data_IF_266836462134
#
_entry.id   IF_266836462134
#
_cell.length_a   1.000
_cell.length_b   1.000
_cell.length_c   1.000
_cell.angle_alpha   90.00
_cell.angle_beta   90.00
_cell.angle_gamma   90.00
#
_symmetry.space_group_name_H-M   'P 1'
#
loop_
_entity.id
_entity.type
_entity.pdbx_description
1 polymer ?
#
# COMPACT_ATOMS: atom_id res chain seq x y z
N UNK A 1 17.31 28.62 3.49
CA UNK A 1 16.79 29.35 4.90
C UNK A 1 15.60 27.67 5.11
N UNK A 2 16.18 27.35 6.40
CA UNK A 2 14.67 26.92 7.00
C UNK A 2 13.28 27.42 7.41
N UNK A 3 12.37 26.92 6.21
CA UNK A 3 11.07 27.29 6.59
C UNK A 3 10.35 26.77 7.81
N UNK A 4 9.97 28.08 8.14
CA UNK A 4 9.25 27.92 9.85
C UNK A 4 8.28 27.09 9.45
N UNK A 5 8.29 25.41 10.19
CA UNK A 5 7.08 24.20 10.36
C UNK A 5 5.80 25.11 10.53
N UNK A 6 4.77 25.09 10.56
CA UNK A 6 3.17 25.09 11.21
C UNK A 6 3.32 24.47 12.58
N UNK A 7 2.68 25.46 13.59
CA UNK A 7 2.45 24.87 14.85
C UNK A 7 1.92 23.83 14.91
N UNK A 8 0.88 23.16 13.94
CA UNK A 8 0.22 22.25 14.11
C UNK A 8 1.39 21.42 13.95
N UNK A 9 1.92 21.60 12.91
CA UNK A 9 3.29 20.09 12.33
C UNK A 9 4.11 20.05 13.39
N UNK A 10 4.47 20.93 14.13
CA UNK A 10 5.57 21.12 15.50
C UNK A 10 5.00 20.42 16.60
N UNK A 11 3.53 20.31 16.55
CA UNK A 11 2.76 19.55 17.43
C UNK A 11 2.33 18.24 17.35
N UNK A 12 2.19 17.91 15.98
CA UNK A 12 2.49 16.10 15.59
C UNK A 12 3.81 15.89 15.68
N UNK A 13 4.80 16.64 15.10
CA UNK A 13 6.13 16.43 15.54
C UNK A 13 7.08 15.88 16.70
N UNK A 14 6.30 16.52 17.54
CA UNK A 14 6.95 16.25 19.23
C UNK A 14 6.07 15.25 19.85
N UNK A 15 4.50 14.93 19.25
CA UNK A 15 3.73 13.69 19.68
C UNK A 15 4.49 12.74 19.00
N UNK A 16 5.55 12.30 17.72
CA UNK A 16 6.23 11.12 17.20
C UNK A 16 6.94 10.98 18.29
N UNK A 17 8.26 12.24 18.31
CA UNK A 17 9.24 11.51 18.46
C UNK A 17 8.98 11.16 20.21
N UNK A 18 7.76 11.24 20.98
CA UNK A 18 8.08 10.68 22.06
C UNK A 18 7.76 8.98 21.89
N UNK A 19 6.77 8.87 20.53
CA UNK A 19 6.63 7.53 19.93
C UNK A 19 8.07 6.69 19.13
N UNK A 20 9.11 6.86 19.66
CA UNK A 20 10.48 6.55 18.84
C UNK A 20 10.81 5.51 19.78
N UNK A 21 11.94 4.00 19.17
CA UNK A 21 12.60 3.89 19.78
C UNK A 21 14.40 3.68 18.66
N UNK A 22 15.54 3.41 19.17
CA UNK A 22 16.64 3.18 18.72
C UNK A 22 16.41 2.67 17.39
N UNK A 23 16.97 2.85 16.21
CA UNK A 23 16.58 2.32 14.83
C UNK A 23 17.90 1.37 14.46
N UNK A 24 17.87 0.18 13.98
CA UNK A 24 18.24 -0.63 13.46
C UNK A 24 19.11 -0.55 12.07
N UNK A 25 18.17 -0.32 11.24
CA UNK A 25 18.56 0.38 10.29
C UNK A 25 19.69 1.34 9.73
N UNK A 26 20.64 1.31 10.41
CA UNK A 26 22.15 2.51 10.01
C UNK A 26 22.72 2.37 10.46
N UNK A 27 23.99 2.97 9.64
CA UNK A 27 25.14 3.05 9.58
C UNK A 27 25.71 4.00 11.27
N UNK A 28 26.70 4.16 11.58
CA UNK A 28 27.49 5.32 12.25
C UNK A 28 28.01 5.49 11.49
N UNK A 29 28.21 6.96 11.60
CA UNK A 29 29.88 7.95 10.99
C UNK A 29 30.15 9.12 11.77
N UNK A 30 31.30 9.42 11.61
CA UNK A 30 32.23 10.50 12.21
C UNK A 30 31.49 11.36 12.55
N UNK A 31 31.76 12.12 13.44
CA UNK A 31 30.80 13.23 14.35
C UNK A 31 29.67 13.12 14.40
N UNK A 32 29.29 12.31 15.05
CA UNK A 32 27.76 11.86 15.89
C UNK A 32 26.43 12.42 14.57
N UNK A 33 26.81 11.97 13.80
CA UNK A 33 26.53 11.52 12.12
C UNK A 33 25.74 10.30 11.73
N UNK A 34 24.42 9.93 11.37
CA UNK A 34 23.87 8.63 11.33
C UNK A 34 23.37 8.50 9.88
N UNK A 35 23.68 7.61 8.97
CA UNK A 35 23.35 7.15 7.64
C UNK A 35 22.19 5.87 7.82
N UNK A 36 21.04 6.55 7.73
CA UNK A 36 19.27 6.01 7.28
C UNK A 36 19.46 5.47 6.39
N UNK A 37 19.78 3.75 6.02
CA UNK A 37 19.58 2.41 5.22
C UNK A 37 18.11 1.88 4.89
N UNK A 38 17.36 2.43 5.83
CA UNK A 38 15.67 1.87 5.27
C UNK A 38 15.30 2.59 3.93
N UNK A 39 15.65 3.35 3.34
CA UNK A 39 15.10 3.32 1.82
C UNK A 39 16.11 4.07 1.20
N UNK A 40 16.09 4.20 -0.30
CA UNK A 40 16.98 4.73 -1.25
C UNK A 40 17.15 6.12 -1.00
N UNK A 41 16.69 6.77 -0.20
CA UNK A 41 17.67 7.83 0.21
C UNK A 41 18.78 7.75 0.95
N UNK A 42 19.11 6.74 1.49
CA UNK A 42 20.25 6.67 2.01
C UNK A 42 21.00 8.12 2.82
N UNK A 43 19.71 8.79 3.48
CA UNK A 43 20.06 10.05 4.25
C UNK A 43 20.97 10.12 5.06
N UNK A 44 22.29 11.04 4.95
CA UNK A 44 23.08 11.39 6.05
C UNK A 44 22.41 12.54 7.34
N UNK A 45 21.73 12.15 8.57
CA UNK A 45 21.15 12.98 9.18
C UNK A 45 22.21 13.25 10.15
N UNK A 46 22.30 14.64 10.13
CA UNK A 46 23.06 15.34 11.51
C UNK A 46 22.52 15.14 12.65
N UNK A 47 23.29 15.41 13.68
CA UNK A 47 22.17 15.70 14.95
C UNK A 47 21.48 16.67 15.45
N UNK A 48 20.40 16.48 15.70
CA UNK A 48 19.02 17.09 15.70
C UNK A 48 18.70 17.47 14.62
N UNK A 49 18.33 16.49 13.65
CA UNK A 49 17.71 16.45 12.19
C UNK A 49 17.33 15.18 11.49
N UNK A 50 15.91 15.62 11.06
CA UNK A 50 15.53 14.51 10.32
C UNK A 50 15.73 14.10 8.82
N UNK A 51 15.45 12.80 9.01
CA UNK A 51 15.45 12.18 7.58
C UNK A 51 14.37 12.93 6.35
N UNK A 52 14.63 12.46 5.61
CA UNK A 52 13.84 13.16 3.97
C UNK A 52 11.94 12.45 4.69
N UNK A 53 11.60 11.45 5.01
CA UNK A 53 10.77 11.31 5.18
C UNK A 53 10.24 11.55 6.30
N UNK A 54 10.99 12.79 7.74
CA UNK A 54 10.74 13.43 8.62
C UNK A 54 9.85 12.49 10.30
N UNK A 55 10.48 11.10 10.05
CA UNK A 55 9.50 10.34 10.81
C UNK A 55 10.80 9.84 11.80
N UNK A 56 12.75 9.58 10.56
CA UNK A 56 13.67 9.04 11.68
C UNK A 56 14.79 9.98 11.65
N UNK A 57 14.67 10.04 12.84
CA UNK A 57 15.66 11.45 13.24
C UNK A 57 17.34 10.87 13.82
N UNK A 58 18.12 11.99 13.63
CA UNK A 58 19.38 11.52 14.78
C UNK A 58 19.08 12.45 15.49
N UNK A 59 19.64 12.46 17.32
CA UNK A 59 19.76 12.24 18.44
C UNK A 59 21.06 11.72 18.75
N UNK A 60 21.72 12.51 19.39
CA UNK A 60 22.60 12.72 19.67
C UNK A 60 23.75 11.18 19.16
N UNK A 61 23.72 11.04 17.66
CA UNK A 61 24.76 10.19 16.99
C UNK A 61 23.69 8.73 17.22
N UNK A 62 22.57 8.78 17.52
CA UNK A 62 21.59 7.38 17.42
C UNK A 62 20.58 8.13 16.62
N UNK A 63 20.04 6.54 15.48
CA UNK A 63 18.51 7.05 14.85
C UNK A 63 17.44 6.85 15.54
N UNK A 64 16.52 7.16 15.61
CA UNK A 64 15.52 7.24 16.42
C UNK A 64 14.42 7.42 14.94
N UNK A 65 13.22 5.94 15.43
CA UNK A 65 12.59 5.18 14.50
C UNK A 65 10.93 5.19 15.08
N UNK A 66 10.28 5.93 14.33
CA UNK A 66 8.68 5.22 14.53
C UNK A 66 8.24 3.78 14.98
N UNK A 67 8.20 3.83 16.67
CA UNK A 67 6.77 2.68 17.32
C UNK A 67 6.08 2.77 18.16
N UNK A 68 5.02 1.77 18.13
CA UNK A 68 4.14 1.75 18.94
C UNK A 68 2.99 2.54 18.99
N UNK A 69 2.44 2.87 17.56
CA UNK A 69 1.30 3.48 17.17
C UNK A 69 0.95 3.05 15.77
N UNK A 70 -0.04 3.60 15.45
CA UNK A 70 -0.52 3.04 14.07
C UNK A 70 -1.91 4.60 13.61
N UNK A 71 -2.02 4.85 12.47
CA UNK A 71 -2.77 6.25 11.86
C UNK A 71 -3.37 5.41 11.04
N UNK A 72 -3.55 4.43 10.70
CA UNK A 72 -4.27 3.49 9.65
C UNK A 72 -4.71 2.24 10.13
N UNK A 73 -5.58 1.15 10.68
CA UNK A 73 -5.80 0.43 11.13
C UNK A 73 -7.00 -0.06 10.47
N UNK A 74 -7.46 -0.66 9.28
CA UNK A 74 -8.82 -1.76 8.48
C UNK A 74 -8.17 -2.82 8.58
N UNK A 75 -9.69 -3.96 8.25
CA UNK A 75 -9.85 -4.91 7.94
C UNK A 75 -10.55 -4.81 6.53
N UNK A 76 -10.12 -5.38 5.38
CA UNK A 76 -10.22 -5.27 3.64
C UNK A 76 -9.77 -6.67 3.22
N UNK A 77 -10.88 -7.18 2.03
CA UNK A 77 -10.30 -7.50 1.26
C UNK A 77 -9.14 -7.59 0.84
N UNK A 78 -8.25 -9.11 0.40
CA UNK A 78 -7.01 -8.69 0.13
C UNK A 78 -6.72 -8.22 -1.36
N UNK A 79 -7.83 -8.21 -2.11
CA UNK A 79 -7.71 -8.00 -3.60
C UNK A 79 -7.77 -6.44 -3.55
N UNK A 80 -8.22 -5.71 -2.20
CA UNK A 80 -7.91 -4.38 -1.90
C UNK A 80 -6.64 -3.91 -2.08
N UNK A 81 -5.50 -4.80 -1.82
CA UNK A 81 -4.44 -4.70 -1.30
C UNK A 81 -3.63 -5.07 -2.62
N UNK A 82 -4.23 -4.82 -3.80
CA UNK A 82 -3.79 -5.67 -4.49
C UNK A 82 -2.83 -6.97 -4.48
N UNK A 83 -3.66 -7.72 -4.07
CA UNK A 83 -2.73 -9.11 -4.25
C UNK A 83 -3.66 -10.68 -4.68
N UNK A 84 -3.82 -10.91 -5.87
CA UNK A 84 -4.52 -11.14 -6.88
C UNK A 84 -4.27 -12.48 -6.59
N UNK A 85 -3.12 -12.87 -6.64
CA UNK A 85 -2.39 -13.89 -6.89
C UNK A 85 -2.12 -14.47 -5.00
N UNK A 86 -2.40 -13.87 -4.24
CA UNK A 86 -2.41 -14.44 -2.92
C UNK A 86 -3.47 -14.68 -2.10
N UNK A 87 -4.20 -15.46 -1.20
CA UNK A 87 -5.39 -15.79 -0.55
C UNK A 87 -6.58 -14.95 -1.05
N UNK A 88 -6.70 -15.17 -2.43
CA UNK A 88 -8.09 -14.82 -3.18
C UNK A 88 -8.95 -14.91 -2.27
N UNK A 89 -9.75 -13.77 -1.99
CA UNK A 89 -11.20 -13.80 -1.07
C UNK A 89 -11.26 -14.03 0.23
N UNK A 90 -9.63 -13.73 1.05
CA UNK A 90 -9.52 -13.47 1.96
C UNK A 90 -9.59 -12.14 2.60
N UNK A 91 -9.50 -11.82 4.11
CA UNK A 91 -9.27 -10.62 4.74
C UNK A 91 -8.13 -10.56 5.12
N UNK A 92 -7.85 -9.20 4.75
CA UNK A 92 -6.43 -8.60 5.22
C UNK A 92 -6.30 -7.41 6.40
N UNK A 93 -6.01 -7.87 7.64
CA UNK A 93 -5.52 -6.91 8.15
C UNK A 93 -4.54 -5.37 7.65
N UNK A 94 -5.20 -4.73 7.78
CA UNK A 94 -3.95 -3.79 7.48
C UNK A 94 -3.36 -2.44 8.16
N UNK A 95 -2.23 -2.12 8.55
CA UNK A 95 -2.10 -1.01 9.37
C UNK A 95 -0.64 -0.33 8.89
N UNK A 96 -0.91 1.04 9.27
CA UNK A 96 0.11 2.04 8.42
C UNK A 96 0.52 3.42 9.80
N UNK A 97 1.74 3.57 9.64
CA UNK A 97 1.87 4.60 10.47
C UNK A 97 1.95 6.30 10.10
N UNK A 98 2.36 7.22 10.18
CA UNK A 98 2.63 8.50 9.42
C UNK A 98 3.92 8.53 8.59
N UNK A 99 3.85 9.53 8.01
CA UNK A 99 4.80 9.78 6.94
C UNK A 99 5.28 8.77 5.70
N UNK A 100 5.86 9.26 4.89
CA UNK A 100 6.62 8.83 3.48
C UNK A 100 7.92 9.82 2.94
N UNK A 101 8.65 8.83 2.37
CA UNK A 101 10.30 9.26 1.79
C UNK A 101 9.71 9.71 0.35
N UNK A 102 8.63 9.66 0.01
CA UNK A 102 7.85 10.37 -1.13
C UNK A 102 7.11 11.20 -0.69
N UNK A 103 6.50 12.42 -2.02
CA UNK A 103 5.79 12.93 -1.87
C UNK A 103 4.78 13.59 -3.09
N UNK A 104 4.40 12.36 -3.43
CA UNK A 104 3.31 12.33 -5.08
C UNK A 104 1.77 13.47 -5.06
N UNK A 105 1.92 14.10 -5.60
CA UNK A 105 0.67 15.12 -5.71
C UNK A 105 -0.41 14.25 -6.11
N UNK A 106 -0.56 13.07 -6.20
CA UNK A 106 -1.84 12.06 -6.42
C UNK A 106 -2.17 10.51 -4.70
N UNK A 107 -1.64 11.46 -4.03
CA UNK A 107 -1.32 10.48 -3.14
C UNK A 107 -2.78 9.69 -2.29
N UNK A 108 -3.57 9.13 -2.64
CA UNK A 108 -4.77 9.31 -2.00
C UNK A 108 -4.94 8.23 -0.65
N UNK A 109 -3.41 7.74 -0.17
CA UNK A 109 -3.29 8.05 1.51
C UNK A 109 -2.45 9.29 2.14
N UNK A 110 -2.86 10.41 1.37
CA UNK A 110 -1.85 11.66 2.01
C UNK A 110 -2.25 11.83 3.43
N UNK A 111 -3.56 11.82 3.77
CA UNK A 111 -3.54 12.13 5.48
C UNK A 111 -2.64 11.28 6.01
N UNK A 112 -2.05 10.04 5.95
CA UNK A 112 -1.25 9.31 6.23
C UNK A 112 0.30 10.17 6.12
N UNK A 113 0.39 9.89 4.58
CA UNK A 113 2.00 10.02 4.14
C UNK A 113 2.14 11.31 4.14
N UNK A 114 1.70 12.48 4.33
CA UNK A 114 1.89 13.58 4.05
C UNK A 114 1.91 14.46 5.27
N UNK A 115 1.38 13.65 6.15
CA UNK A 115 0.96 14.58 7.58
C UNK A 115 1.81 15.33 8.47
N UNK A 116 3.52 15.14 8.22
CA UNK A 116 4.58 16.12 8.12
C UNK A 116 4.85 16.83 7.32
N UNK A 117 3.98 17.13 6.33
CA UNK A 117 4.33 18.02 5.18
C UNK A 117 3.26 19.04 4.71
N UNK A 118 1.89 18.33 5.58
CA UNK A 118 1.10 19.17 4.70
C UNK A 118 -0.64 18.87 6.14
N UNK A 119 -0.19 21.07 6.62
CA UNK A 119 -0.95 21.06 7.56
C UNK A 119 -2.48 20.41 7.58
N UNK A 120 -2.79 20.51 6.20
CA UNK A 120 -4.45 19.57 5.95
C UNK A 120 -4.38 18.52 6.23
N UNK A 121 -3.12 17.30 6.55
CA UNK A 121 -2.85 16.19 6.08
C UNK A 121 -3.18 15.72 8.04
N UNK A 122 -3.96 16.29 8.75
CA UNK A 122 -3.51 15.73 10.33
C UNK A 122 -4.36 14.61 10.60
N UNK A 123 -3.67 13.59 10.37
CA UNK A 123 -3.83 12.19 11.65
C UNK A 123 -3.90 11.64 12.22
N UNK A 124 -4.38 12.27 13.82
CA UNK A 124 -3.25 11.64 14.85
C UNK A 124 -2.40 10.34 15.22
N UNK A 125 -2.08 10.10 15.22
CA UNK A 125 -1.71 8.87 16.39
C UNK A 125 -2.50 8.54 16.83
N UNK A 126 -2.54 6.73 17.20
CA UNK A 126 -3.04 6.11 18.19
C UNK A 126 -2.12 4.93 18.62
N UNK A 127 -1.54 5.32 20.21
CA UNK A 127 -1.09 3.73 20.65
C UNK A 127 -1.36 2.67 20.68
N UNK A 128 -0.85 1.37 20.22
CA UNK A 128 -0.81 0.61 20.04
C UNK A 128 -0.03 -0.93 20.10
N UNK A 129 -0.29 -1.86 20.93
CA UNK A 129 0.61 -2.81 21.08
C UNK A 129 0.52 -3.40 19.81
N UNK A 130 2.05 -4.45 19.22
CA UNK A 130 1.72 -5.17 18.32
C UNK A 130 0.86 -6.73 18.82
N UNK A 131 0.66 -6.97 19.98
CA UNK A 131 -0.34 -8.04 20.70
C UNK A 131 -1.76 -7.90 20.10
N UNK A 132 -2.12 -6.27 20.39
CA UNK A 132 -3.56 -6.09 19.76
C UNK A 132 -3.80 -5.82 18.65
N UNK A 133 -2.68 -5.82 17.74
CA UNK A 133 -2.94 -5.95 16.13
C UNK A 133 -3.58 -7.17 15.74
N UNK A 134 -2.35 -8.29 16.25
CA UNK A 134 -2.65 -9.64 16.27
C UNK A 134 -3.90 -9.70 16.87
N UNK A 135 -4.47 -9.55 17.85
CA UNK A 135 -5.59 -10.30 18.11
C UNK A 135 -6.23 -9.23 17.75
N UNK A 136 -6.79 -8.61 17.14
CA UNK A 136 -7.65 -8.15 16.25
C UNK A 136 -7.53 -8.54 14.63
N UNK A 137 -6.67 -8.68 14.27
CA UNK A 137 -6.19 -10.24 12.94
C UNK A 137 -6.93 -11.42 13.35
N UNK A 138 -6.68 -11.89 14.23
CA UNK A 138 -7.14 -12.93 14.57
C UNK A 138 -8.90 -12.92 14.96
N UNK A 139 -9.53 -11.84 15.45
CA UNK A 139 -10.73 -11.80 15.93
C UNK A 139 -11.70 -11.84 14.75
N UNK A 140 -10.83 -11.17 13.54
CA UNK A 140 -11.44 -10.93 12.16
C UNK A 140 -11.33 -12.17 11.08
N UNK A 141 -10.37 -13.42 11.75
CA UNK A 141 -9.71 -14.59 11.07
C UNK A 141 -9.51 -14.11 9.74
N UNK A 142 -8.37 -13.29 9.81
CA UNK A 142 -7.40 -12.37 8.95
C UNK A 142 -6.22 -13.41 8.85
N UNK A 143 -6.03 -14.20 7.32
CA UNK A 143 -4.61 -15.20 7.41
C UNK A 143 -3.78 -14.31 6.86
N UNK A 144 -3.51 -12.89 6.33
CA UNK A 144 -3.12 -12.20 5.83
C UNK A 144 -3.00 -10.56 6.62
N UNK A 145 -1.48 -10.33 6.94
CA UNK A 145 -1.57 -8.98 8.07
C UNK A 145 -0.52 -8.03 6.86
N UNK A 146 -0.81 -7.05 6.75
CA UNK A 146 -0.34 -5.90 5.55
C UNK A 146 0.35 -4.68 6.03
N UNK A 147 1.31 -4.23 6.14
CA UNK A 147 2.21 -3.02 6.43
C UNK A 147 1.60 -2.23 5.29
N UNK A 148 0.74 -0.74 5.53
CA UNK A 148 0.42 0.23 4.24
C UNK A 148 0.14 1.46 4.75
N UNK A 149 -0.51 1.93 3.98
CA UNK A 149 -1.14 3.88 4.13
C UNK A 149 -0.42 4.84 4.01
N UNK A 150 0.83 4.60 4.58
CA UNK A 150 2.43 5.19 4.70
C UNK A 150 3.28 4.74 3.35
N UNK A 151 4.80 4.85 3.52
CA UNK A 151 5.34 3.92 2.78
C UNK A 151 6.48 2.95 4.01
N UNK A 152 6.24 1.55 4.15
CA UNK A 152 6.40 0.75 5.34
C UNK A 152 7.57 0.72 5.91
N UNK A 153 8.30 0.92 4.18
CA UNK A 153 9.80 0.85 4.49
C UNK A 153 10.49 1.76 5.67
N UNK A 154 10.03 2.55 6.05
CA UNK A 154 10.43 3.35 6.79
C UNK A 154 10.34 3.67 8.31
N UNK A 155 9.72 2.52 8.48
CA UNK A 155 8.71 1.90 9.39
C UNK A 155 9.21 0.41 9.88
N UNK A 156 9.82 0.09 9.05
CA UNK A 156 10.10 -1.77 8.86
C UNK A 156 10.60 -2.06 10.44
N UNK A 157 11.28 -1.49 11.05
CA UNK A 157 11.65 -2.02 12.74
C UNK A 157 10.47 -2.43 13.61
N UNK A 158 9.19 -1.43 13.14
CA UNK A 158 8.17 -1.65 14.29
C UNK A 158 6.81 -2.66 13.21
N UNK A 159 7.11 -2.49 11.69
CA UNK A 159 6.72 -3.73 11.48
C UNK A 159 6.59 -5.21 11.42
N UNK A 160 7.93 -5.10 11.82
CA UNK A 160 8.96 -6.74 12.09
C UNK A 160 8.75 -7.27 12.93
N UNK A 161 8.33 -6.69 14.23
CA UNK A 161 7.61 -6.71 15.86
C UNK A 161 6.05 -7.08 15.90
N UNK A 162 5.18 -6.38 14.94
CA UNK A 162 4.13 -7.00 15.07
C UNK A 162 4.03 -8.05 13.60
N UNK A 163 5.01 -7.89 12.45
CA UNK A 163 4.87 -9.44 12.07
C UNK A 163 5.45 -10.35 12.59
N UNK A 164 6.44 -10.67 13.38
CA UNK A 164 6.97 -11.82 13.95
C UNK A 164 6.00 -12.23 14.83
N UNK A 165 5.27 -11.36 15.91
CA UNK A 165 3.85 -12.34 16.58
C UNK A 165 2.79 -12.93 15.47
N UNK A 166 2.53 -11.88 14.55
CA UNK A 166 1.64 -12.26 13.78
C UNK A 166 2.26 -13.51 12.59
N UNK A 167 3.03 -14.22 12.32
CA UNK A 167 3.85 -15.18 12.04
C UNK A 167 3.70 -16.71 12.66
N UNK A 168 3.56 -16.34 13.93
CA UNK A 168 3.73 -17.26 15.21
C UNK A 168 2.02 -18.03 15.30
N UNK A 169 1.08 -17.02 14.60
CA UNK A 169 -0.14 -17.28 14.56
C UNK A 169 -0.46 -17.61 13.37
N UNK A 170 0.11 -17.84 12.62
CA UNK A 170 0.18 -18.61 10.81
C UNK A 170 -0.32 -17.50 10.04
N UNK A 171 -0.29 -16.48 10.25
CA UNK A 171 -0.38 -15.12 9.74
C UNK A 171 0.82 -14.41 8.40
N UNK A 172 -0.14 -14.52 7.49
CA UNK A 172 1.14 -14.35 6.17
C UNK A 172 1.33 -12.78 5.95
N UNK A 173 2.16 -12.34 6.31
CA UNK A 173 2.80 -10.71 6.16
C UNK A 173 3.22 -10.33 4.78
N UNK A 174 2.50 -8.98 4.90
CA UNK A 174 3.31 -8.57 3.20
C UNK A 174 3.61 -6.89 3.82
N UNK A 175 3.85 -6.33 2.60
CA UNK A 175 4.39 -5.05 2.13
C UNK A 175 3.72 -4.30 0.99
N UNK A 176 2.92 -3.32 0.87
CA UNK A 176 2.16 -2.28 -0.01
C UNK A 176 3.44 -1.30 0.32
N UNK A 177 4.05 -1.11 -1.01
CA UNK A 177 5.25 -0.18 -0.98
C UNK A 177 5.54 0.51 -2.16
N UNK A 178 5.96 1.83 -2.16
CA UNK A 178 7.04 2.58 -3.26
C UNK A 178 7.97 1.78 -4.15
N UNK A 179 8.39 0.94 -3.87
CA UNK A 179 9.55 0.15 -3.94
C UNK A 179 10.59 0.86 -3.93
N UNK A 180 11.22 1.57 -2.90
CA UNK A 180 12.35 2.88 -2.87
C UNK A 180 13.29 1.88 -1.68
N UNK A 181 13.26 0.82 -1.85
CA UNK A 181 14.40 -0.32 -0.84
C UNK A 181 15.57 0.18 -1.41
N UNK A 182 16.11 -0.35 0.07
CA UNK A 182 17.85 -0.49 -0.04
C UNK A 182 17.79 -2.57 0.22
N UNK A 183 19.50 -3.06 -0.37
CA UNK A 183 19.32 -4.02 0.34
C UNK A 183 19.52 -4.63 1.54
N UNK A 184 19.93 -4.07 2.44
CA UNK A 184 19.74 -3.91 3.99
C UNK A 184 18.66 -3.80 4.40
N UNK A 185 17.70 -3.03 4.10
CA UNK A 185 15.56 -2.95 4.70
C UNK A 185 15.27 -4.56 3.94
N UNK A 186 15.37 -4.74 2.75
CA UNK A 186 15.11 -5.86 2.04
C UNK A 186 15.68 -7.34 2.90
N UNK A 187 16.72 -7.32 3.15
CA UNK A 187 17.31 -8.76 4.19
C UNK A 187 16.93 -8.66 5.50
N UNK A 188 16.45 -7.23 6.25
CA UNK A 188 16.01 -7.25 6.76
C UNK A 188 14.65 -7.64 7.42
N UNK A 189 13.93 -7.26 6.55
CA UNK A 189 11.88 -7.73 6.29
C UNK A 189 11.94 -9.32 6.12
N UNK A 190 12.85 -9.34 5.37
CA UNK A 190 12.59 -11.00 4.81
C UNK A 190 11.96 -12.67 5.31
N UNK A 191 12.87 -12.43 6.94
CA UNK A 191 12.51 -13.30 7.46
C UNK A 191 11.10 -13.15 8.08
N UNK A 192 10.24 -12.41 7.78
CA UNK A 192 9.05 -11.57 8.08
C UNK A 192 8.15 -11.25 7.02
N UNK A 193 8.31 -11.15 6.17
CA UNK A 193 7.47 -10.86 5.13
C UNK A 193 7.72 -11.60 3.70
N UNK A 194 6.58 -12.35 3.09
CA UNK A 194 6.16 -13.21 1.95
C UNK A 194 5.62 -12.75 0.93
N UNK A 195 4.79 -11.42 1.29
CA UNK A 195 3.91 -10.92 -0.20
C UNK A 195 4.53 -9.36 0.02
N UNK A 196 4.84 -9.59 -1.24
CA UNK A 196 5.38 -7.74 -1.48
C UNK A 196 4.41 -6.81 -2.42
N UNK A 197 3.65 -6.23 -2.60
CA UNK A 197 3.29 -5.11 -3.80
C UNK A 197 3.86 -3.97 -3.72
N UNK A 198 4.56 -3.31 -5.43
CA UNK A 198 5.15 -2.53 -5.55
C UNK A 198 3.98 -1.78 -6.23
N UNK A 199 3.96 -0.22 -6.20
CA UNK A 199 3.61 0.45 -6.89
C UNK A 199 4.83 0.87 -8.16
N UNK A 200 4.81 0.81 -8.86
CA UNK A 200 5.88 1.29 -10.00
C UNK A 200 5.30 2.68 -10.75
N UNK A 201 5.48 3.47 -10.25
CA UNK A 201 4.84 4.62 -10.33
C UNK A 201 4.81 5.91 -12.03
N UNK A 202 5.56 4.96 -12.60
CA UNK A 202 5.93 5.85 -14.28
C UNK A 202 7.60 4.94 -14.32
N UNK A 203 7.92 5.36 -15.83
CA UNK A 203 9.04 4.83 -16.06
C UNK A 203 10.11 5.90 -16.82
N UNK A 204 10.55 7.18 -15.84
CA UNK A 204 10.89 8.06 -16.60
C UNK A 204 11.93 8.91 -15.05
N UNK A 205 12.54 8.98 -15.39
CA UNK A 205 13.28 10.18 -14.50
C UNK A 205 12.83 11.30 -13.98
N UNK A 206 12.41 12.16 -14.80
CA UNK A 206 11.75 13.18 -14.21
C UNK A 206 10.38 13.31 -13.70
N UNK A 207 9.88 12.09 -13.53
CA UNK A 207 8.51 11.77 -13.24
C UNK A 207 9.11 11.34 -12.10
N UNK A 208 10.04 10.22 -11.35
CA UNK A 208 10.33 10.03 -10.54
C UNK A 208 11.17 11.16 -9.45
N UNK A 209 11.67 12.16 -9.85
CA UNK A 209 11.83 13.43 -9.08
C UNK A 209 10.89 14.15 -8.83
N UNK A 210 9.84 14.14 -9.93
CA UNK A 210 8.86 15.04 -9.16
C UNK A 210 8.27 14.48 -7.84
N UNK A 211 8.05 13.21 -8.13
CA UNK A 211 7.97 12.39 -6.56
C UNK A 211 8.75 12.34 -5.46
N UNK A 212 9.89 13.20 -5.69
CA UNK A 212 10.79 12.80 -4.60
C UNK A 212 11.57 11.44 -5.06
N UNK A 213 11.72 10.49 -5.50
CA UNK A 213 12.55 9.30 -5.60
C UNK A 213 13.55 9.42 -6.70
N UNK A 214 13.80 7.67 -6.97
CA UNK A 214 14.53 7.64 -7.79
C UNK A 214 14.36 5.83 -8.75
N UNK A 215 13.82 6.31 -10.41
CA UNK A 215 13.52 5.08 -10.69
C UNK A 215 14.53 4.23 -10.80
N UNK A 216 15.45 3.80 -11.61
CA UNK A 216 17.00 2.79 -11.01
C UNK A 216 16.38 2.48 -9.72
N UNK A 217 16.25 3.35 -8.35
CA UNK A 217 16.77 2.21 -7.18
C UNK A 217 14.99 1.21 -7.12
N UNK A 218 14.23 1.88 -7.75
CA UNK A 218 12.79 0.87 -7.77
C UNK A 218 12.78 -0.16 -8.65
N UNK A 219 13.55 0.02 -9.57
CA UNK A 219 13.65 -0.77 -10.57
C UNK A 219 14.29 -2.11 -10.00
N UNK A 220 15.41 -1.64 -9.48
CA UNK A 220 16.41 -2.94 -8.72
C UNK A 220 15.56 -3.20 -7.07
N UNK A 221 14.88 -2.57 -7.01
CA UNK A 221 13.73 -3.43 -5.75
C UNK A 221 13.51 -4.31 -6.47
N UNK A 222 12.86 -3.90 -7.45
CA UNK A 222 11.44 -4.60 -7.95
C UNK A 222 12.75 -6.42 -8.00
N UNK A 223 13.83 -5.97 -8.92
CA UNK A 223 14.50 -7.14 -9.44
C UNK A 223 15.43 -8.02 -7.97
N UNK A 224 15.43 -7.03 -6.85
CA UNK A 224 15.87 -8.45 -5.68
C UNK A 224 14.40 -8.93 -4.93
N UNK A 225 13.41 -8.32 -4.91
CA UNK A 225 12.81 -8.43 -3.89
C UNK A 225 11.74 -10.22 -4.89
N UNK A 226 12.18 -10.17 -6.45
CA UNK A 226 11.62 -11.50 -6.79
C UNK A 226 13.35 -12.65 -6.80
N UNK A 227 14.33 -11.93 -6.49
CA UNK A 227 15.51 -13.11 -6.93
C UNK A 227 15.44 -13.21 -5.21
N UNK A 228 14.86 -12.60 -4.20
CA UNK A 228 15.03 -13.50 -2.86
C UNK A 228 13.92 -13.84 -2.66
N UNK A 229 12.79 -14.52 -3.58
CA UNK A 229 11.90 -15.03 -3.45
C UNK A 229 10.45 -14.36 -2.81
N UNK A 230 10.59 -13.10 -2.49
CA UNK A 230 9.29 -12.87 -1.86
C UNK A 230 8.09 -13.13 -3.01
N UNK A 231 7.01 -12.92 -2.84
CA UNK A 231 5.67 -13.04 -3.78
C UNK A 231 5.49 -11.87 -4.22
N UNK A 232 5.64 -11.43 -5.79
CA UNK A 232 5.71 -9.85 -5.99
C UNK A 232 4.28 -9.90 -6.90
N UNK A 233 4.00 -8.39 -6.69
CA UNK A 233 2.97 -8.19 -7.07
C UNK A 233 3.26 -6.57 -7.76
N UNK A 234 2.83 -5.99 -8.67
CA UNK A 234 3.17 -4.60 -9.33
C UNK A 234 1.76 -3.57 -9.95
N UNK A 235 1.85 -3.01 -9.01
CA UNK A 235 1.01 -1.92 -9.34
C UNK A 235 1.06 -0.50 -10.49
N UNK A 236 0.20 0.05 -10.95
CA UNK A 236 0.74 1.40 -11.68
C UNK A 236 -0.91 1.90 -11.86
N UNK A 237 -0.74 3.20 -10.95
CA UNK A 237 -1.58 4.11 -10.79
C UNK A 237 -2.09 4.77 -12.30
N UNK A 238 -2.82 4.42 -13.01
CA UNK A 238 -2.71 5.44 -13.98
C UNK A 238 -3.02 6.84 -14.54
N UNK A 239 -2.60 7.87 -14.20
CA UNK A 239 -2.33 9.13 -13.99
C UNK A 239 -2.14 9.70 -15.68
N UNK A 240 -3.09 10.75 -15.85
CA UNK A 240 -3.38 11.20 -16.93
C UNK A 240 -2.49 12.15 -16.95
N UNK A 241 -1.70 12.22 -18.34
CA UNK A 241 -0.55 13.34 -18.88
C UNK A 241 0.46 13.03 -18.02
N UNK A 242 0.86 11.93 -17.17
CA UNK A 242 2.07 12.00 -15.98
C UNK A 242 3.05 10.49 -16.43
N UNK A 243 1.92 9.35 -16.72
CA UNK A 243 2.26 8.28 -17.19
C UNK A 243 2.01 7.01 -17.98
N UNK A 244 0.80 8.11 -18.51
CA UNK A 244 0.07 7.07 -19.49
C UNK A 244 0.34 7.17 -21.02
N UNK A 245 1.43 7.96 -21.24
CA UNK A 245 2.13 7.29 -22.85
C UNK A 245 2.34 6.05 -23.15
N UNK A 246 1.51 5.59 -24.33
CA UNK A 246 1.64 4.35 -25.00
C UNK A 246 2.98 3.75 -24.83
N UNK A 247 4.52 4.86 -25.00
CA UNK A 247 5.64 4.25 -24.81
C UNK A 247 5.73 4.01 -23.56
N UNK A 248 6.09 5.06 -22.64
CA UNK A 248 5.97 4.83 -21.15
C UNK A 248 5.23 3.12 -20.36
N UNK A 249 4.40 2.64 -20.84
CA UNK A 249 3.63 1.92 -20.30
C UNK A 249 3.80 0.34 -21.16
N UNK A 250 4.65 0.64 -22.66
CA UNK A 250 5.69 -0.69 -22.78
C UNK A 250 6.88 -0.71 -21.99
N UNK A 251 7.86 0.81 -21.84
CA UNK A 251 8.44 0.26 -21.16
C UNK A 251 7.96 -0.29 -19.39
N UNK A 252 7.66 -0.13 -18.91
CA UNK A 252 7.10 -0.55 -17.95
C UNK A 252 6.43 -1.96 -17.91
N UNK A 253 5.46 -2.34 -18.76
CA UNK A 253 5.62 -3.91 -19.13
C UNK A 253 6.53 -4.37 -19.45
N UNK A 254 7.39 -4.31 -20.41
CA UNK A 254 8.49 -4.70 -20.83
C UNK A 254 9.32 -4.94 -19.51
N UNK A 255 9.61 -4.40 -18.83
CA UNK A 255 10.74 -4.08 -17.76
C UNK A 255 10.40 -5.33 -16.57
N UNK A 256 8.61 -5.16 -16.20
CA UNK A 256 8.10 -6.38 -15.73
C UNK A 256 8.25 -7.43 -16.15
N UNK A 257 7.70 -7.93 -17.56
CA UNK A 257 7.95 -9.26 -18.11
C UNK A 257 9.48 -9.71 -18.30
N UNK A 258 10.77 -8.51 -17.94
CA UNK A 258 11.93 -9.02 -18.22
C UNK A 258 12.13 -9.45 -16.84
N UNK A 259 11.93 -9.19 -15.69
CA UNK A 259 12.39 -9.78 -14.33
C UNK A 259 11.37 -10.75 -14.19
N UNK A 260 10.55 -11.24 -14.19
CA UNK A 260 9.39 -12.51 -14.50
C UNK A 260 7.88 -12.42 -15.47
N UNK A 261 7.70 -12.74 -16.22
CA UNK A 261 6.49 -12.83 -17.12
C UNK A 261 5.46 -13.28 -16.10
N UNK A 262 5.47 -13.96 -15.02
CA UNK A 262 4.72 -14.45 -13.97
C UNK A 262 4.37 -13.76 -12.80
N UNK A 263 5.16 -12.53 -12.98
CA UNK A 263 4.76 -11.18 -11.69
C UNK A 263 3.28 -10.25 -12.31
N UNK A 264 2.07 -10.60 -11.52
CA UNK A 264 1.19 -9.61 -12.17
C UNK A 264 1.34 -8.41 -11.94
N UNK A 265 1.13 -7.39 -12.79
CA UNK A 265 0.57 -6.19 -13.29
C UNK A 265 -1.01 -5.66 -13.22
N UNK A 266 -1.26 -5.06 -12.15
CA UNK A 266 -1.90 -4.33 -12.23
C UNK A 266 -2.27 -3.08 -12.80
N UNK A 267 -2.92 -2.37 -13.66
CA UNK A 267 -3.05 -1.10 -13.99
C UNK A 267 -4.56 -0.61 -13.64
N UNK A 268 -3.96 0.73 -12.39
CA UNK A 268 -5.48 1.10 -11.84
C UNK A 268 -5.99 2.47 -12.10
N UNK A 269 -7.36 2.59 -12.22
CA UNK A 269 -8.30 4.17 -12.96
C UNK A 269 -7.38 4.94 -11.49
N UNK A 270 -6.66 6.19 -11.71
CA UNK A 270 -6.66 7.58 -11.15
C UNK A 270 -8.06 8.12 -11.48
N UNK A 271 -8.41 8.58 -9.88
CA UNK A 271 -9.62 9.79 -9.79
C UNK A 271 -8.45 10.85 -8.80
N UNK A 272 -9.16 12.31 -9.09
CA UNK A 272 -8.86 13.04 -8.19
C UNK A 272 -8.55 13.56 -6.94
N UNK A 273 -7.66 13.71 -7.14
CA UNK A 273 -7.16 13.39 -4.96
C UNK A 273 -6.40 14.93 -4.88
N UNK A 274 -6.12 14.97 -3.35
CA UNK A 274 -5.13 15.66 -3.04
C UNK A 274 -4.78 16.83 -3.46
N UNK A 275 -3.55 16.83 -4.04
CA UNK A 275 -3.31 18.17 -4.97
C UNK A 275 -3.27 17.88 -6.32
N UNK A 276 -4.03 16.77 -7.21
CA UNK A 276 -4.40 17.04 -8.63
C UNK A 276 -5.51 16.60 -8.47
N UNK A 277 -6.73 17.73 -8.40
CA UNK A 277 -7.79 17.97 -8.57
C UNK A 277 -8.38 18.54 -9.84
N UNK A 278 -7.50 18.59 -10.58
CA UNK A 278 -7.69 19.17 -12.15
C UNK A 278 -7.32 18.37 -13.18
N UNK A 279 -6.94 17.23 -12.88
CA UNK A 279 -6.82 15.95 -13.85
C UNK A 279 -7.45 15.32 -14.09
N UNK A 280 -7.56 15.05 -15.49
CA UNK A 280 -8.84 14.45 -15.76
C UNK A 280 -8.79 12.77 -14.82
N UNK A 281 -10.17 12.08 -14.51
CA UNK A 281 -10.24 10.54 -14.37
C UNK A 281 -9.69 9.53 -15.51
N UNK A 282 -8.86 8.54 -14.96
CA UNK A 282 -8.32 7.32 -15.95
C UNK A 282 -9.40 6.68 -16.12
N UNK A 283 -9.94 6.45 -17.89
CA UNK A 283 -11.14 5.72 -18.34
C UNK A 283 -10.81 4.54 -18.42
N UNK A 284 -11.85 3.20 -18.66
CA UNK A 284 -11.86 2.05 -19.19
C UNK A 284 -11.06 1.83 -19.94
N UNK A 285 -11.05 2.59 -21.69
CA UNK A 285 -10.52 2.67 -22.41
C UNK A 285 -8.54 2.24 -22.48
N UNK A 286 -7.69 3.64 -20.99
CA UNK A 286 -7.07 3.67 -20.51
C UNK A 286 -6.65 2.59 -20.10
N UNK A 287 -7.33 2.34 -19.22
CA UNK A 287 -6.78 0.85 -18.60
C UNK A 287 -6.87 -0.55 -19.71
N UNK A 288 -7.74 -0.78 -20.33
CA UNK A 288 -7.72 -1.88 -21.41
C UNK A 288 -6.66 -1.73 -22.45
N UNK A 289 -6.54 -0.24 -23.14
CA UNK A 289 -4.64 0.17 -23.61
C UNK A 289 -3.65 -0.60 -23.32
N UNK A 290 -3.94 -0.28 -21.60
CA UNK A 290 -2.13 -0.28 -20.81
C UNK A 290 -2.20 -2.02 -20.29
N UNK A 291 -3.52 -2.70 -20.38
CA UNK A 291 -3.27 -4.22 -20.46
C UNK A 291 -2.92 -4.93 -21.60
N UNK A 292 -3.63 -4.21 -22.71
CA UNK A 292 -3.09 -5.10 -24.25
C UNK A 292 -2.03 -4.71 -24.50
N UNK A 293 -1.07 -3.77 -24.08
CA UNK A 293 0.80 -3.50 -23.87
C UNK A 293 1.18 -4.33 -22.90
N UNK A 294 0.72 -4.63 -21.82
CA UNK A 294 1.02 -5.91 -20.61
C UNK A 294 1.01 -7.30 -21.79
N UNK A 295 -0.04 -7.35 -22.02
CA UNK A 295 0.32 -9.05 -22.59
C UNK A 295 1.20 -8.98 -24.18
N UNK A 296 1.02 -7.71 -24.78
CA UNK A 296 1.80 -7.85 -26.03
C UNK A 296 3.55 -7.64 -25.50
N UNK A 297 3.95 -7.33 -24.38
CA UNK A 297 5.25 -7.50 -23.72
C UNK A 297 5.63 -8.55 -23.48
N UNK A 298 4.15 -9.50 -23.27
CA UNK A 298 4.37 -11.12 -22.88
C UNK A 298 4.27 -11.67 -21.26
N UNK A 299 3.41 -10.72 -20.22
CA UNK A 299 3.42 -10.87 -19.42
C UNK A 299 1.92 -11.92 -19.36
N UNK A 300 1.89 -13.02 -18.28
CA UNK A 300 0.80 -14.09 -18.30
C UNK A 300 -0.11 -13.12 -17.99
N UNK A 301 0.10 -12.33 -16.78
CA UNK A 301 -1.10 -11.67 -15.52
C UNK A 301 -1.43 -10.29 -16.05
N UNK A 302 -2.66 -9.61 -16.31
CA UNK A 302 -2.47 -8.41 -16.68
C UNK A 302 -4.35 -8.21 -16.09
N UNK A 303 -3.89 -6.74 -15.34
CA UNK A 303 -5.55 -6.55 -14.41
C UNK A 303 -5.68 -5.37 -14.57
N UNK A 304 -6.87 -4.95 -14.33
CA UNK A 304 -7.73 -3.21 -14.56
C UNK A 304 -8.27 -3.38 -13.44
N UNK A 305 -8.01 -2.25 -12.38
CA UNK A 305 -8.44 -2.03 -11.48
C UNK A 305 -9.09 -0.49 -11.10
N UNK A 306 -9.98 -0.52 -9.90
CA UNK A 306 -10.51 0.73 -9.70
C UNK A 306 -12.01 1.25 -10.12
N UNK A 307 -12.31 0.30 -10.97
CA UNK A 307 -13.36 0.96 -12.24
C UNK A 307 -14.19 -0.69 -12.60
N UNK A 308 -14.93 -1.18 -11.22
CA UNK A 308 -15.27 -2.42 -11.44
C UNK A 308 -16.32 -2.81 -12.19
N UNK A 309 -16.20 -3.75 -13.07
CA UNK A 309 -17.60 -4.31 -13.84
C UNK A 309 -17.19 -3.48 -15.52
N UNK A 310 -16.59 -2.65 -15.18
CA UNK A 310 -16.45 -1.72 -16.79
C UNK A 310 -15.09 -1.65 -17.68
N UNK A 311 -14.33 -2.86 -16.98
CA UNK A 311 -13.03 -3.48 -18.18
C UNK A 311 -13.15 -4.53 -18.24
N UNK A 312 -14.28 -5.55 -18.60
CA UNK A 312 -14.65 -6.32 -19.21
C UNK A 312 -13.89 -8.12 -18.11
N UNK A 313 -13.06 -8.91 -19.03
CA UNK A 313 -12.76 -9.53 -18.57
C UNK A 313 -11.21 -9.56 -17.73
N UNK A 314 -10.77 -8.41 -17.31
CA UNK A 314 -9.16 -7.62 -16.41
C UNK A 314 -8.90 -7.82 -15.13
N UNK A 315 -10.64 -8.02 -14.56
CA UNK A 315 -10.50 -8.40 -13.33
C UNK A 315 -10.19 -9.79 -13.31
N UNK A 316 -10.78 -10.70 -13.88
CA UNK A 316 -10.52 -12.61 -13.94
C UNK A 316 -9.35 -12.89 -13.74
N UNK A 317 -9.02 -14.03 -13.30
CA UNK A 317 -7.29 -14.74 -13.33
C UNK A 317 -8.13 -15.71 -14.22
N UNK A 318 -7.17 -15.66 -15.06
CA UNK A 318 -7.88 -17.15 -16.37
C UNK A 318 -6.29 -17.44 -16.33
N UNK A 319 -6.19 -18.92 -16.70
CA UNK A 319 -5.01 -19.87 -16.90
C UNK A 319 -4.40 -19.65 -18.24
N UNK A 320 -3.01 -19.32 -18.37
CA UNK A 320 -2.26 -19.04 -19.28
C UNK A 320 -1.83 -19.61 -20.23
N UNK A 321 -2.55 -20.96 -20.02
CA UNK A 321 -2.09 -21.71 -20.78
C UNK A 321 -3.35 -22.20 -21.83
N UNK A 322 -4.64 -22.65 -20.78
CA UNK A 322 -5.62 -22.98 -21.59
C UNK A 322 -6.79 -22.29 -21.72
N UNK A 323 -6.73 -20.70 -21.21
CA UNK A 323 -7.71 -19.92 -20.90
C UNK A 323 -8.98 -20.13 -20.10
N UNK A 324 -8.76 -20.98 -19.00
CA UNK A 324 -9.78 -21.32 -18.50
C UNK A 324 -9.62 -20.44 -17.37
N UNK A 325 -11.34 -19.90 -16.93
CA UNK A 325 -11.76 -19.11 -15.76
C UNK A 325 -11.20 -19.62 -14.53
N UNK A 326 -10.15 -19.25 -13.80
CA UNK A 326 -9.98 -19.25 -12.33
C UNK A 326 -10.29 -19.00 -11.38
N UNK A 327 -10.17 -17.55 -11.04
CA UNK A 327 -10.51 -17.00 -10.08
C UNK A 327 -12.03 -15.83 -10.43
N UNK A 328 -12.38 -15.79 -10.66
CA UNK A 328 -13.94 -14.63 -11.35
C UNK A 328 -13.64 -13.78 -10.16
N UNK A 329 -14.03 -12.23 -10.62
CA UNK A 329 -14.06 -10.88 -10.35
C UNK A 329 -14.95 -10.08 -10.22
N UNK A 330 -15.68 -9.17 -9.02
CA UNK A 330 -15.95 -8.28 -9.62
C UNK A 330 -16.18 -6.94 -8.78
N UNK A 331 -14.68 -6.22 -9.26
CA UNK A 331 -14.18 -5.22 -8.43
C UNK A 331 -13.57 -6.13 -7.05
N UNK A 332 -13.73 -6.14 -5.74
CA UNK A 332 -12.67 -6.49 -4.79
C UNK A 332 -13.55 -7.99 -4.74
N UNK A 333 -14.72 -8.38 -5.07
CA UNK A 333 -15.77 -9.81 -4.75
C UNK A 333 -15.17 -10.66 -5.67
N UNK A 334 -14.95 -12.20 -4.94
CA UNK A 334 -14.70 -13.04 -5.65
C UNK A 334 -15.89 -13.78 -5.96
N UNK A 335 -16.67 -14.18 -7.25
CA UNK A 335 -17.99 -14.82 -7.57
C UNK A 335 -17.82 -16.15 -7.25
N UNK A 336 -16.62 -16.67 -8.38
CA UNK A 336 -16.17 -17.78 -8.44
C UNK A 336 -14.34 -18.54 -8.58
N UNK A 337 -14.05 -19.40 -7.14
CA UNK A 337 -12.73 -19.69 -7.47
C UNK A 337 -12.75 -21.46 -7.42
N UNK A 338 -12.09 -21.68 -8.85
CA UNK A 338 -11.99 -22.85 -9.43
C UNK A 338 -10.23 -23.38 -9.51
N UNK A 339 -9.16 -22.71 -8.68
CA UNK A 339 -8.17 -23.31 -9.10
C UNK A 339 -7.76 -24.60 -7.99
N UNK A 340 -7.16 -25.51 -8.27
CA UNK A 340 -6.84 -26.64 -7.72
C UNK A 340 -6.15 -26.70 -6.16
N UNK A 341 -5.98 -27.20 -5.47
CA UNK A 341 -5.37 -27.49 -3.73
C UNK A 341 -4.18 -27.22 -4.26
N UNK A 342 -3.71 -27.51 -5.03
CA UNK A 342 -2.11 -27.69 -4.99
C UNK A 342 -1.83 -26.24 -5.76
N UNK A 343 -2.43 -25.54 -6.50
CA UNK A 343 -2.25 -24.40 -7.21
C UNK A 343 -2.09 -24.45 -8.57
N UNK A 344 -2.89 -25.73 -9.02
CA UNK A 344 -3.00 -25.61 -10.76
C UNK A 344 -4.35 -25.69 -11.27
N UNK A 345 -4.43 -25.34 -12.88
CA UNK A 345 -5.44 -25.59 -13.57
C UNK A 345 -6.13 -26.63 -13.58
N UNK A 346 -7.41 -27.16 -13.26
CA UNK A 346 -8.12 -28.01 -13.20
C UNK A 346 -8.26 -28.82 -14.08
N UNK A 347 -8.23 -27.86 -15.50
CA UNK A 347 -8.40 -28.12 -16.91
C UNK A 347 -6.92 -28.44 -18.10
N UNK A 348 -6.09 -28.23 -17.28
CA UNK A 348 -4.93 -28.34 -18.14
C UNK A 348 -3.46 -29.09 -17.11
N UNK A 349 -3.98 -28.74 -15.99
CA UNK A 349 -2.77 -28.86 -15.04
C UNK A 349 -1.68 -28.05 -14.83
N UNK A 350 -1.55 -26.90 -15.70
CA UNK A 350 -0.22 -26.41 -15.61
C UNK A 350 -0.41 -25.64 -14.69
N UNK A 351 0.78 -25.28 -14.31
CA UNK A 351 0.66 -24.38 -12.89
C UNK A 351 0.52 -23.38 -12.79
N UNK A 352 0.02 -22.52 -11.85
CA UNK A 352 -0.51 -21.23 -11.71
C UNK A 352 0.51 -20.34 -10.97
N UNK A 353 1.15 -19.61 -11.39
CA UNK A 353 1.65 -18.73 -10.78
C UNK A 353 1.29 -17.83 -9.24
N UNK A 354 1.71 -18.34 -8.33
CA UNK A 354 0.85 -17.37 -7.16
C UNK A 354 0.93 -17.59 -5.52
N UNK A 355 0.79 -17.53 -4.49
CA UNK A 355 1.58 -17.87 -2.95
C UNK A 355 0.15 -18.06 -3.10
N UNK A 356 -0.16 -19.70 -3.13
CA UNK A 356 -1.44 -20.53 -3.21
C UNK A 356 -0.68 -21.27 -1.84
N UNK A 357 -2.16 -20.95 -0.91
CA UNK A 357 -2.15 -22.38 0.24
C UNK A 357 -2.17 -23.19 0.08
N UNK A 358 -2.36 -24.46 0.30
CA UNK A 358 -2.69 -25.69 0.02
C UNK A 358 -4.15 -25.74 0.54
N UNK A 359 -5.15 -26.31 -0.18
CA UNK A 359 -6.57 -26.43 0.89
C UNK A 359 -7.18 -25.31 0.93
N UNK A 360 -6.84 -23.93 0.67
CA UNK A 360 -7.33 -22.99 0.46
C UNK A 360 -8.45 -22.54 0.13
N UNK A 361 -10.07 -22.16 0.86
CA UNK A 361 -10.81 -22.22 0.33
C UNK A 361 -11.58 -21.30 0.41
N UNK A 362 -12.29 -19.95 -0.26
CA UNK A 362 -12.76 -19.18 -0.51
C UNK A 362 -13.72 -19.33 1.12
N UNK A 363 -13.32 -18.17 2.40
CA UNK A 363 -14.38 -18.19 3.67
C UNK A 363 -15.65 -17.96 3.27
N UNK A 364 -16.55 -19.02 3.82
CA UNK A 364 -18.08 -18.56 3.77
C UNK A 364 -18.31 -17.63 4.88
N UNK A 365 -19.08 -16.63 4.35
CA UNK A 365 -19.28 -15.34 5.05
C UNK A 365 -20.20 -15.40 5.79
N UNK A 366 -20.82 -15.48 6.75
CA UNK A 366 -21.87 -15.27 7.59
C UNK A 366 -22.72 -14.47 6.64
N UNK A 367 -24.28 -15.00 6.05
CA UNK A 367 -25.26 -14.06 5.82
C UNK A 367 -25.48 -14.72 4.79
N UNK A 368 -25.16 -15.81 3.64
CA UNK A 368 -26.68 -16.87 3.18
C UNK A 368 -25.68 -15.79 1.15
N UNK A 369 -25.00 -15.48 1.04
CA UNK A 369 -24.51 -14.90 -0.67
C UNK A 369 -23.13 -15.11 -0.38
N UNK A 370 -22.59 -15.59 -1.33
CA UNK A 370 -21.08 -15.77 -1.70
C UNK A 370 -20.81 -14.46 -2.05
N UNK A 371 -19.51 -13.51 -1.56
CA UNK A 371 -19.12 -13.09 -1.90
C UNK A 371 -19.80 -11.16 -1.47
N UNK A 372 -20.33 -11.34 -0.35
CA UNK A 372 -20.41 -10.02 0.08
C UNK A 372 -18.66 -9.76 0.73
N UNK A 373 -18.08 -8.64 0.00
CA UNK A 373 -17.33 -7.76 0.59
C UNK A 373 -17.52 -7.12 1.97
N UNK A 374 -16.52 -7.42 2.70
CA UNK A 374 -16.69 -6.74 4.05
C UNK A 374 -16.52 -5.40 3.73
N UNK A 375 -17.35 -4.32 4.09
CA UNK A 375 -17.24 -3.27 4.19
C UNK A 375 -16.20 -2.99 4.87
N UNK A 376 -15.20 -2.00 4.44
CA UNK A 376 -13.93 -1.65 5.04
C UNK A 376 -14.07 -1.13 6.58
N UNK A 377 -13.96 -1.79 7.49
CA UNK A 377 -14.89 -1.15 8.78
C UNK A 377 -12.95 -0.09 9.40
N UNK A 378 -13.27 0.88 9.11
CA UNK A 378 -12.05 1.57 10.44
C UNK A 378 -12.42 0.97 11.99
N UNK A 379 -11.26 0.00 12.19
CA UNK A 379 -11.57 -0.24 13.90
C UNK A 379 -11.67 1.01 14.44
N UNK A 380 -12.81 1.24 15.37
CA UNK A 380 -13.39 2.52 16.26
C UNK A 380 -12.23 2.61 17.33
N UNK A 381 -11.87 3.45 17.55
CA UNK A 381 -10.73 4.07 18.80
C UNK A 381 -11.32 3.08 19.94
N UNK A 382 -12.48 2.89 20.25
CA UNK A 382 -12.95 2.30 21.75
C UNK A 382 -13.25 0.62 21.45
N UNK A 383 -12.57 0.19 20.48
CA UNK A 383 -12.12 -1.29 20.13
C UNK A 383 -10.44 -1.43 20.46
N UNK A 384 -9.75 -0.49 20.60
CA UNK A 384 -8.20 -0.64 21.29
C UNK A 384 -8.31 -0.12 22.47
N UNK A 385 -8.33 -0.90 23.36
CA UNK A 385 -8.54 -0.56 24.71
C UNK A 385 -6.98 0.10 25.23
N UNK A 386 -7.22 1.03 26.26
CA UNK A 386 -6.46 2.46 26.39
C UNK A 386 -5.35 1.31 27.25
N UNK A 387 -3.64 1.29 27.12
CA UNK A 387 -3.07 0.90 28.21
C UNK A 387 -2.65 2.35 28.95
N UNK A 388 -2.87 1.95 30.06
CA UNK A 388 -3.74 3.06 31.22
C UNK A 388 -2.68 4.14 31.35
N UNK A 389 -3.13 5.08 31.71
CA UNK A 389 -2.49 6.62 31.60
C UNK A 389 -3.74 7.76 31.31
N UNK A 390 -3.82 8.07 32.67
CA UNK A 390 -4.63 9.11 32.57
C UNK A 390 -4.69 10.36 31.91
N UNK A 391 -5.32 10.46 31.06
CA UNK A 391 -5.14 11.53 30.23
C UNK A 391 -6.01 12.67 29.93
N UNK A 392 -7.04 13.93 30.65
CA UNK A 392 -8.24 14.00 31.02
C UNK A 392 -8.91 14.77 29.04
N UNK A 393 -10.25 14.66 28.71
CA UNK A 393 -11.08 15.79 28.51
C UNK A 393 -10.56 16.28 27.22
N UNK A 394 -12.14 15.80 26.17
CA UNK A 394 -12.57 16.06 25.36
C UNK A 394 -12.09 17.09 23.92
N UNK A 395 -11.56 16.48 22.61
CA UNK A 395 -11.84 17.38 21.69
C UNK A 395 -12.96 16.94 20.77
N UNK A 396 -14.02 17.74 20.65
CA UNK A 396 -14.75 17.45 19.57
C UNK A 396 -14.81 17.07 18.43
N UNK A 397 -15.38 16.03 17.90
CA UNK A 397 -15.32 15.53 16.63
C UNK A 397 -15.58 16.75 15.49
N UNK A 398 -15.38 17.62 14.23
CA UNK A 398 -16.09 18.30 13.58
C UNK A 398 -17.07 17.17 12.58
N UNK A 399 -18.17 17.89 12.24
CA UNK A 399 -19.29 17.38 11.48
C UNK A 399 -18.82 17.05 9.88
N UNK A 400 -19.10 16.09 9.51
CA UNK A 400 -19.28 15.55 8.49
C UNK A 400 -19.32 16.64 7.27
N UNK A 401 -18.81 16.90 6.31
CA UNK A 401 -18.44 17.70 5.86
C UNK A 401 -19.70 17.18 4.13
N UNK A 402 -19.71 16.52 3.96
CA UNK A 402 -21.08 15.21 2.72
C UNK A 402 -22.12 15.70 2.68
N UNK A 403 -22.89 16.92 3.47
CA UNK A 403 -24.53 17.20 3.44
C UNK A 403 -24.98 18.98 2.93
N UNK A 404 -23.51 19.45 2.27
CA UNK A 404 -24.20 20.50 2.19
C UNK A 404 -23.83 20.99 0.51
N UNK A 405 -24.44 20.20 -0.44
CA UNK A 405 -24.71 20.66 -2.15
C UNK A 405 -26.05 19.82 -2.54
N UNK A 406 -26.75 19.64 -2.31
CA UNK A 406 -28.55 20.24 -3.17
C UNK A 406 -29.49 21.05 -2.09
N UNK A 407 -29.75 22.11 -2.83
CA UNK A 407 -30.74 22.95 -2.51
C UNK A 407 -30.34 24.71 -3.16
N UNK A 408 -30.27 24.60 -4.55
CA UNK A 408 -30.58 25.52 -5.09
C UNK A 408 -31.16 25.21 -6.06
N UNK A 409 -32.67 26.17 -5.88
CA UNK A 409 -33.92 25.84 -6.73
C UNK A 409 -34.13 26.22 -8.39
N UNK A 410 -34.56 25.54 -8.77
CA UNK A 410 -35.08 25.85 -9.89
C UNK A 410 -36.55 26.59 -10.19
N UNK A 411 -35.83 28.08 -10.87
CA UNK A 411 -36.73 28.57 -11.52
C UNK A 411 -37.15 28.55 -12.55
N UNK A 412 -38.13 28.04 -12.86
CA UNK A 412 -39.10 27.99 -14.56
C UNK A 412 -38.93 29.33 -15.11
N UNK A 413 -38.42 29.32 -16.32
CA UNK A 413 -38.47 30.21 -17.41
C UNK A 413 -39.66 29.40 -18.43
N UNK A 414 -40.53 30.12 -18.62
CA UNK A 414 -41.85 30.10 -19.80
C UNK A 414 -41.56 31.19 -21.07
N UNK A 415 -41.76 30.63 -22.28
CA UNK A 415 -41.14 31.24 -23.47
C UNK A 415 -42.37 32.28 -23.42
N UNK A 416 -42.10 33.59 -24.00
CA UNK A 416 -42.83 34.45 -25.00
C UNK A 416 -42.07 34.95 -26.09
#
# INVERSE_FOLDING_TARGET
>A
MARKKDPAVLTLDRTLQARTVQGKLCEKLEGGRVRCVACGHRCVILDGLDGICRVRFNHGGTLHVPRGYVAGLQVDPTEKKPFFHAFPGAVALSFGMLGCDFHCGYCQNWLTSQALRDVSALSPPRDVAPEEIVAIAKRHRAPVMVSTYNEPLITSEWAVEVFALARMEGITCGYVSNGNGTPEVLEFIRPHVDLYKVDLKGFRDASYRQLGGKLDNVLRTIERLHAMGFWVEIVTLLVPGFNDSREELRDIASFVASVSRDIPWHVTAFHQDYKMLDTADTTARDLMRAADLGFEAGLRYVYAGNLPGRVGDLENTRCPQCRTLLVERFGYRILHYRLADDGRCPSCHSTIAGFWRSGWKIPEMDGGLPGRVPRSVPIPAAQILPIGGQFGEEAGVPPDRRSASRRRGIRSFRPS
#
